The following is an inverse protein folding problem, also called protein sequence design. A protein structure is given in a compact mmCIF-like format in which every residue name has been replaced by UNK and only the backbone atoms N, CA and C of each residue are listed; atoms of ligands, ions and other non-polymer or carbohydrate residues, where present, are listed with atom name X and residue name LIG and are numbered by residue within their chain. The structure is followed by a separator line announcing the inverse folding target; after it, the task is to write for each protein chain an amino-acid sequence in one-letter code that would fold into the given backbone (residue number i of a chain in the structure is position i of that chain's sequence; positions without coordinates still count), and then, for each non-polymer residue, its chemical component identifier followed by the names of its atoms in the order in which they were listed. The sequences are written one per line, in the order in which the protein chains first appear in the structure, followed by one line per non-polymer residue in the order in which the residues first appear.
data_IF_199608915727
#
_entry.id   IF_199608915727
#
_cell.length_a   1.000
_cell.length_b   1.000
_cell.length_c   1.000
_cell.angle_alpha   90.00
_cell.angle_beta   90.00
_cell.angle_gamma   90.00
#
_symmetry.space_group_name_H-M   'P 1'
#
loop_
_entity.id
_entity.type
_entity.pdbx_description
1 polymer ?
#
# COMPACT_ATOMS: atom_id res chain seq x y z
N UNK A 1 20.51 5.74 9.08
CA UNK A 1 20.46 5.53 10.73
C UNK A 1 19.23 6.30 11.44
N UNK A 2 18.64 7.22 11.09
CA UNK A 2 17.73 8.34 11.74
C UNK A 2 16.32 7.38 11.74
N UNK A 3 15.88 6.89 10.48
CA UNK A 3 14.50 5.73 10.56
C UNK A 3 14.49 5.00 11.77
N UNK A 4 15.57 3.87 11.70
CA UNK A 4 15.93 2.76 12.49
C UNK A 4 15.71 3.29 14.24
N UNK A 5 16.48 4.52 15.03
CA UNK A 5 16.35 5.10 16.04
C UNK A 5 14.95 5.53 15.96
N UNK A 6 13.77 5.88 15.10
CA UNK A 6 12.59 6.70 15.40
C UNK A 6 11.83 5.37 15.59
N UNK A 7 12.32 3.94 14.77
CA UNK A 7 11.56 2.79 14.83
C UNK A 7 11.69 2.49 16.79
N UNK A 8 12.16 2.56 17.05
CA UNK A 8 12.79 2.04 18.86
C UNK A 8 11.51 2.77 19.41
N UNK A 9 11.42 3.88 19.24
CA UNK A 9 10.40 4.78 20.30
C UNK A 9 8.68 4.77 19.83
N UNK A 10 8.76 4.08 18.23
CA UNK A 10 7.03 3.55 17.62
C UNK A 10 7.11 2.09 17.69
N UNK A 11 5.99 1.93 18.30
CA UNK A 11 5.32 0.80 17.91
C UNK A 11 5.17 0.12 16.98
N UNK A 12 4.38 1.18 16.12
CA UNK A 12 3.69 0.56 15.03
C UNK A 12 4.91 0.97 13.71
N UNK A 13 5.16 -0.15 12.69
CA UNK A 13 5.95 -0.39 11.97
C UNK A 13 6.56 0.52 10.69
N UNK A 14 5.47 1.65 10.83
CA UNK A 14 6.37 2.88 9.50
C UNK A 14 7.20 2.86 9.52
N UNK A 15 8.45 3.71 10.40
CA UNK A 15 10.01 3.65 10.53
C UNK A 15 10.33 2.49 9.61
N UNK A 16 10.26 1.50 9.75
CA UNK A 16 10.71 0.02 8.87
C UNK A 16 10.51 0.01 7.57
N UNK A 17 8.72 0.56 7.59
CA UNK A 17 8.78 0.53 5.92
C UNK A 17 9.42 1.40 5.19
N UNK A 18 9.50 2.54 5.52
CA UNK A 18 10.48 3.90 4.94
C UNK A 18 11.44 3.30 5.22
N UNK A 19 12.56 2.48 5.88
CA UNK A 19 13.60 1.95 5.68
C UNK A 19 14.11 0.84 4.20
N UNK A 20 12.57 0.05 4.20
CA UNK A 20 12.43 -0.63 3.05
C UNK A 20 12.61 0.21 1.37
N UNK A 21 11.45 1.44 1.69
CA UNK A 21 11.79 1.89 0.71
C UNK A 21 12.78 2.57 0.50
N UNK A 22 13.83 3.02 0.97
CA UNK A 22 15.31 3.31 0.30
C UNK A 22 16.31 2.26 0.25
N UNK A 23 16.14 0.90 0.98
CA UNK A 23 16.48 0.11 -0.44
C UNK A 23 16.27 -0.17 -1.36
N UNK A 24 14.93 -0.46 -1.61
CA UNK A 24 14.30 -0.38 -3.05
C UNK A 24 14.79 0.63 -3.97
N UNK A 25 14.88 2.23 -3.73
CA UNK A 25 15.55 3.11 -4.17
C UNK A 25 17.07 2.53 -4.24
N UNK A 26 17.67 2.03 -4.05
CA UNK A 26 18.86 1.63 -4.25
C UNK A 26 19.55 0.38 -4.69
N UNK A 27 17.57 0.06 -5.17
CA UNK A 27 17.78 -1.30 -6.22
C UNK A 27 18.11 -2.51 -5.34
N UNK A 28 18.31 -2.30 -3.70
CA UNK A 28 18.57 -3.45 -3.15
C UNK A 28 17.37 -3.95 -2.77
N UNK A 29 16.30 -4.57 -3.62
CA UNK A 29 15.00 -5.02 -3.30
C UNK A 29 15.05 -6.34 -2.36
N UNK A 30 16.13 -7.56 -2.35
CA UNK A 30 16.07 -8.31 -1.50
C UNK A 30 15.98 -7.92 0.08
N UNK A 31 16.30 -6.84 0.57
CA UNK A 31 16.24 -6.43 1.38
C UNK A 31 15.34 -5.80 2.00
N UNK A 32 14.67 -5.27 0.74
CA UNK A 32 13.89 -4.00 1.42
C UNK A 32 12.54 -5.05 1.23
N UNK A 33 12.50 -6.35 0.22
CA UNK A 33 11.16 -7.48 0.53
C UNK A 33 11.58 -7.91 1.74
N UNK A 34 12.59 -8.14 2.62
CA UNK A 34 12.85 -9.12 3.70
C UNK A 34 11.96 -7.65 4.41
N UNK A 35 12.23 -6.46 4.60
CA UNK A 35 12.04 -5.53 5.52
C UNK A 35 10.25 -5.33 5.62
N UNK A 36 9.52 -5.35 4.26
CA UNK A 36 8.32 -5.12 4.30
C UNK A 36 7.81 -6.51 4.66
N UNK A 37 8.09 -7.73 4.68
CA UNK A 37 7.34 -9.22 5.29
C UNK A 37 7.36 -8.91 6.98
N UNK A 38 8.61 -8.40 7.59
CA UNK A 38 8.48 -7.88 8.96
C UNK A 38 7.90 -6.74 9.33
N UNK A 39 7.64 -5.61 8.15
CA UNK A 39 6.62 -4.81 8.67
C UNK A 39 5.44 -5.43 8.59
N UNK A 40 4.63 -6.06 8.07
CA UNK A 40 3.77 -7.20 8.17
C UNK A 40 3.23 -8.20 9.26
N UNK A 41 4.10 -8.76 9.41
CA UNK A 41 4.28 -9.59 11.15
C UNK A 41 4.02 -8.69 12.36
N UNK A 42 4.61 -7.73 12.14
CA UNK A 42 4.52 -6.70 13.36
C UNK A 42 2.95 -5.81 13.22
N UNK A 43 2.47 -5.50 12.26
CA UNK A 43 0.94 -4.99 11.81
C UNK A 43 0.48 -5.85 12.46
N UNK A 44 0.44 -6.83 11.64
CA UNK A 44 -0.64 -8.42 12.13
C UNK A 44 -0.67 -8.76 13.48
N UNK A 45 0.29 -8.47 14.17
CA UNK A 45 0.48 -8.83 15.33
C UNK A 45 -0.42 -7.72 16.30
N UNK A 46 -0.05 -6.28 16.17
CA UNK A 46 -0.41 -4.90 16.84
C UNK A 46 -1.90 -5.04 16.82
N UNK A 47 -2.60 -5.36 15.22
CA UNK A 47 -3.75 -4.92 15.05
C UNK A 47 -4.53 -6.12 15.99
N UNK A 48 -3.59 -7.35 16.16
CA UNK A 48 -4.61 -8.46 16.84
C UNK A 48 -4.37 -8.48 18.32
N UNK A 49 -3.59 -7.84 18.83
CA UNK A 49 -3.18 -7.57 20.26
C UNK A 49 -4.07 -6.21 21.05
N UNK A 50 -4.22 -5.48 19.95
CA UNK A 50 -4.99 -4.15 20.69
C UNK A 50 -5.99 -3.31 19.82
N UNK A 51 -6.62 -4.32 18.95
CA UNK A 51 -7.94 -3.77 17.73
C UNK A 51 -7.43 -2.95 16.55
N UNK A 52 -8.17 -3.19 15.68
CA UNK A 52 -8.58 -2.84 14.24
C UNK A 52 -8.00 -0.82 14.56
N UNK A 53 -9.40 -0.99 15.07
CA UNK A 53 -9.95 1.08 15.03
C UNK A 53 -8.94 1.86 15.78
N UNK A 54 -7.95 1.57 16.77
CA UNK A 54 -6.65 1.78 17.19
C UNK A 54 -5.75 2.54 16.31
N UNK A 55 -5.50 1.25 14.95
CA UNK A 55 -4.35 1.74 14.01
C UNK A 55 -5.52 2.01 12.57
N UNK A 56 -6.71 2.34 12.54
CA UNK A 56 -7.30 2.34 10.83
C UNK A 56 -6.24 3.24 10.68
N UNK A 57 -6.65 4.71 10.50
CA UNK A 57 -5.75 5.71 9.48
C UNK A 57 -4.37 5.31 9.33
N UNK A 58 -3.49 5.04 10.24
CA UNK A 58 -1.93 4.76 10.46
C UNK A 58 -1.74 3.69 9.18
N UNK A 59 -2.52 2.23 9.59
CA UNK A 59 -2.84 1.38 8.69
C UNK A 59 -3.57 1.65 7.40
N UNK A 60 -4.29 2.42 6.88
CA UNK A 60 -4.27 3.01 5.28
C UNK A 60 -2.99 3.36 5.10
N UNK A 61 -2.39 4.45 5.75
CA UNK A 61 -1.02 4.61 5.40
C UNK A 61 0.13 3.85 4.94
N UNK A 62 0.16 2.88 6.13
CA UNK A 62 1.20 1.76 5.83
C UNK A 62 0.83 0.99 4.77
N UNK A 63 -0.07 0.43 4.85
CA UNK A 63 -0.43 -0.45 3.16
C UNK A 63 0.08 0.37 2.07
N UNK A 64 -0.70 1.87 1.96
CA UNK A 64 -0.31 2.33 1.16
C UNK A 64 1.26 2.59 0.67
N UNK A 65 1.94 3.24 1.55
CA UNK A 65 3.71 2.81 1.37
C UNK A 65 4.08 1.28 1.32
N UNK A 66 3.68 0.46 1.46
CA UNK A 66 4.21 -1.28 1.20
C UNK A 66 3.86 -1.42 -0.26
N UNK A 67 2.63 -0.91 -0.58
CA UNK A 67 2.14 -1.24 -2.04
C UNK A 67 2.99 -0.90 -2.71
N UNK A 68 3.46 0.52 -2.79
CA UNK A 68 4.12 1.74 -3.46
C UNK A 68 5.55 0.49 -3.75
N UNK A 69 6.02 0.75 -2.66
CA UNK A 69 7.26 -0.08 -2.40
C UNK A 69 7.42 -1.41 -3.48
N UNK A 70 6.46 -2.24 -2.61
CA UNK A 70 6.06 -3.57 -3.82
C UNK A 70 6.09 -3.42 -5.36
N UNK A 71 5.57 -2.15 -5.91
CA UNK A 71 5.42 -2.19 -6.84
C UNK A 71 6.73 -2.05 -7.51
N UNK A 72 7.43 -0.71 -6.79
CA UNK A 72 8.70 -0.22 -7.45
C UNK A 72 9.84 -1.84 -7.72
N UNK A 73 9.64 -2.75 -6.25
CA UNK A 73 10.30 -3.80 -6.29
C UNK A 73 9.89 -4.96 -7.51
N UNK A 74 8.96 -4.47 -8.18
CA UNK A 74 8.52 -4.86 -9.62
C UNK A 74 7.98 -6.35 -8.61
N UNK A 75 7.46 -6.27 -7.29
CA UNK A 75 6.32 -7.57 -6.59
C UNK A 75 5.50 -7.11 -6.86
N UNK A 76 5.02 -7.39 -7.89
CA UNK A 76 3.42 -6.97 -8.06
C UNK A 76 1.94 -8.06 -7.54
N UNK A 77 2.41 -9.25 -7.77
CA UNK A 77 1.58 -10.47 -6.92
C UNK A 77 1.41 -9.92 -5.08
N UNK A 78 2.44 -9.49 -4.70
CA UNK A 78 2.49 -9.33 -3.44
C UNK A 78 1.50 -7.81 -3.05
N UNK A 79 1.69 -6.81 -3.92
CA UNK A 79 1.26 -5.66 -3.94
C UNK A 79 -0.41 -5.54 -4.32
N UNK A 80 -0.93 -6.70 -5.12
CA UNK A 80 -2.25 -7.16 -5.55
C UNK A 80 -2.76 -7.71 -4.43
N UNK A 81 -2.00 -8.86 -3.98
CA UNK A 81 -2.85 -9.72 -2.74
C UNK A 81 -2.74 -8.77 -1.54
N UNK A 82 -1.99 -8.02 -1.13
CA UNK A 82 -1.98 -6.59 0.09
C UNK A 82 -2.84 -5.89 -0.30
N UNK A 83 -3.24 -5.39 -1.47
CA UNK A 83 -4.57 -4.66 -1.28
C UNK A 83 -5.61 -5.06 -1.14
N UNK A 84 -5.64 -6.34 -1.75
CA UNK A 84 -7.36 -6.94 -2.44
C UNK A 84 -7.57 -7.45 -0.79
N UNK A 85 -6.69 -7.77 -0.07
CA UNK A 85 -6.97 -8.42 1.33
C UNK A 85 -7.34 -7.11 2.50
N UNK A 86 -6.51 -6.15 1.75
CA UNK A 86 -7.05 -4.73 2.96
C UNK A 86 -8.69 -4.22 2.79
N UNK A 87 -9.08 -3.81 1.08
CA UNK A 87 -9.86 -3.62 0.48
C UNK A 87 -11.07 -4.34 0.98
N UNK A 88 -10.92 -6.03 0.85
CA UNK A 88 -11.94 -6.58 1.20
C UNK A 88 -12.33 -6.52 3.13
N UNK A 89 -11.16 -7.02 3.61
CA UNK A 89 -11.17 -6.51 5.30
C UNK A 89 -11.30 -5.16 6.05
N UNK A 90 -11.26 -3.88 4.96
CA UNK A 90 -11.59 -2.55 6.06
C UNK A 90 -11.95 -1.58 4.74
N UNK A 91 -12.47 -2.26 3.77
CA UNK A 91 -13.39 -1.27 2.58
C UNK A 91 -12.55 -0.51 1.84
N UNK A 92 -12.98 0.32 0.71
CA UNK A 92 -11.83 1.20 -0.07
C UNK A 92 -11.47 2.17 0.56
N UNK A 93 -10.77 2.40 0.24
CA UNK A 93 -9.32 3.61 -0.31
C UNK A 93 -8.94 4.15 -1.60
N UNK A 94 -9.03 5.43 -1.32
CA UNK A 94 -8.69 6.20 -2.72
C UNK A 94 -7.17 5.83 -3.07
N UNK A 95 -6.24 5.98 -2.18
CA UNK A 95 -4.95 6.06 -2.49
C UNK A 95 -4.35 5.01 -2.42
N UNK A 96 -5.36 3.55 -1.56
CA UNK A 96 -4.79 2.36 -2.19
C UNK A 96 -5.40 1.84 -3.55
N UNK A 97 -6.41 2.63 -3.85
CA UNK A 97 -7.54 2.10 -5.72
C UNK A 97 -6.07 2.24 -6.01
N UNK A 98 -5.71 3.45 -6.20
CA UNK A 98 -4.64 4.27 -7.28
C UNK A 98 -3.28 3.09 -7.63
N UNK A 99 -2.90 2.80 -6.29
CA UNK A 99 -2.20 1.96 -6.39
C UNK A 99 -2.35 0.23 -7.30
N UNK A 100 -3.11 0.21 -6.44
CA UNK A 100 -3.61 -1.52 -6.93
C UNK A 100 -3.94 -1.31 -8.73
N UNK A 101 -4.51 0.08 -8.85
CA UNK A 101 -4.62 -0.45 -10.29
C UNK A 101 -3.62 -0.12 -10.84
N UNK A 102 -2.58 0.59 -10.43
CA UNK A 102 -0.98 0.79 -11.04
C UNK A 102 -0.44 -0.92 -10.95
N UNK A 103 -0.63 -1.54 -9.88
CA UNK A 103 -0.26 -3.32 -9.99
C UNK A 103 -0.79 -3.84 -11.02
N UNK A 104 -1.93 -3.96 -11.04
CA UNK A 104 -2.79 -4.71 -12.33
C UNK A 104 -2.48 -3.97 -13.35
N UNK A 105 -2.41 -2.77 -14.39
CA UNK A 105 -1.32 -2.86 -15.26
C UNK A 105 -0.24 -3.39 -15.49
N UNK A 106 0.94 -2.83 -14.16
CA UNK A 106 2.12 -3.57 -14.79
C UNK A 106 2.15 -5.37 -14.63
N UNK A 107 1.30 -5.48 -14.07
CA UNK A 107 0.84 -7.19 -14.03
C UNK A 107 -0.05 -7.77 -15.00
N UNK A 108 -0.16 -6.94 -16.14
CA UNK A 108 -0.98 -7.47 -16.91
C UNK A 108 -2.75 -8.24 -16.81
N UNK A 109 -3.12 -7.01 -15.85
CA UNK A 109 -4.36 -7.83 -15.24
C UNK A 109 -5.33 -6.60 -15.59
N UNK A 110 -5.68 -6.00 -17.03
CA UNK A 110 -6.16 -5.44 -17.48
C UNK A 110 -7.95 -5.56 -16.90
N UNK A 111 -8.63 -6.11 -17.09
CA UNK A 111 -9.90 -6.30 -16.93
C UNK A 111 -10.28 -6.06 -15.26
N UNK A 112 -9.31 -6.78 -14.14
CA UNK A 112 -8.95 -6.42 -12.71
C UNK A 112 -9.04 -4.34 -12.69
N UNK A 113 -8.05 -3.89 -13.48
CA UNK A 113 -8.48 -2.61 -13.63
C UNK A 113 -9.05 -2.29 -14.08
N UNK A 114 -9.39 -2.30 -15.01
CA UNK A 114 -11.41 -1.53 -15.73
C UNK A 114 -12.58 -2.02 -14.53
N UNK A 115 -12.56 -2.99 -13.52
CA UNK A 115 -13.10 -3.44 -12.66
C UNK A 115 -13.13 -1.92 -11.10
N UNK A 116 -11.98 -2.45 -11.31
CA UNK A 116 -11.25 -1.08 -10.41
C UNK A 116 -12.05 0.31 -10.57
N UNK A 117 -11.63 0.77 -11.86
CA UNK A 117 -11.98 2.28 -12.62
C UNK A 117 -13.68 2.09 -12.32
N UNK A 118 -14.31 1.05 -12.53
CA UNK A 118 -15.88 1.19 -12.43
C UNK A 118 -16.23 1.44 -10.99
N UNK A 119 -15.83 0.71 -10.07
CA UNK A 119 -15.62 0.96 -8.92
C UNK A 119 -15.34 1.96 -8.15
N UNK A 120 -14.79 2.75 -8.36
CA UNK A 120 -13.96 4.20 -8.14
C UNK A 120 -15.38 5.07 -7.40
N UNK A 121 -15.00 5.29 -5.67
CA UNK A 121 -15.81 6.33 -5.58
C UNK A 121 -15.18 7.61 -6.08
N UNK A 122 -15.66 8.06 -6.92
CA UNK A 122 -16.18 9.49 -7.55
C UNK A 122 -16.78 10.68 -6.84
N UNK A 123 -15.82 11.55 -6.35
CA UNK A 123 -16.26 13.19 -5.95
C UNK A 123 -16.46 13.73 -7.23
N UNK A 124 -17.81 13.83 -7.80
CA UNK A 124 -18.09 14.99 -8.93
C UNK A 124 -17.76 16.21 -8.45
N UNK A 125 -17.94 16.48 -7.08
CA UNK A 125 -17.72 18.10 -7.17
C UNK A 125 -15.97 18.25 -7.23
N UNK A 126 -15.17 17.26 -7.08
CA UNK A 126 -13.85 17.40 -7.06
C UNK A 126 -13.07 17.27 -8.15
N UNK A 127 -12.71 18.37 -8.94
CA UNK A 127 -11.84 18.46 -10.71
C UNK A 127 -10.53 17.64 -10.49
N UNK A 128 -10.18 17.57 -9.17
CA UNK A 128 -8.58 16.42 -9.16
C UNK A 128 -9.43 15.07 -8.96
N UNK A 129 -10.34 15.02 -8.55
CA UNK A 129 -10.90 13.30 -8.38
C UNK A 129 -11.05 12.42 -10.11
N UNK A 130 -11.81 13.72 -10.94
CA UNK A 130 -12.43 13.23 -11.91
C UNK A 130 -11.21 13.43 -13.01
N UNK A 131 -10.27 14.15 -13.07
CA UNK A 131 -8.82 13.67 -13.37
C UNK A 131 -8.23 12.62 -13.40
N UNK A 132 -7.61 11.99 -11.93
CA UNK A 132 -8.04 10.75 -11.60
C UNK A 132 -8.48 9.93 -12.34
N UNK A 133 -9.52 9.59 -11.94
CA UNK A 133 -10.60 8.83 -12.71
C UNK A 133 -10.21 8.90 -15.06
N UNK A 134 -10.17 9.87 -14.75
CA UNK A 134 -9.88 9.74 -16.52
C UNK A 134 -8.60 9.10 -16.75
N UNK A 135 -7.46 9.57 -15.56
CA UNK A 135 -6.02 9.06 -16.00
C UNK A 135 -6.35 7.42 -15.85
N UNK A 136 -6.86 7.12 -15.15
CA UNK A 136 -7.03 5.31 -14.58
C UNK A 136 -7.15 4.71 -15.91
N UNK A 137 -8.46 6.18 -16.56
CA UNK A 137 -9.12 5.25 -18.19
C UNK A 137 -8.41 5.19 -19.41
N UNK A 138 -7.15 5.73 -19.57
CA UNK A 138 -6.56 5.82 -20.81
C UNK A 138 -5.88 5.01 -21.21
#
# INVERSE_FOLDING_TARGET
EEYNKMQNDEKWPIWKAKVADLYSLKGDFKKSNTLLKEVMIKRDKLIKEEGFDKYKDRDAELIHSMLFTFIMNKQYDEAISLGESYISSHGQNKEILKTLFAAYISNNYIYKAEELTEAYPLDKNSSYDISVLANMNM
#
